data_IF_332730004446
#
_entry.id   IF_332730004446
#
_cell.length_a   1.000
_cell.length_b   1.000
_cell.length_c   1.000
_cell.angle_alpha   90.00
_cell.angle_beta   90.00
_cell.angle_gamma   90.00
#
_symmetry.space_group_name_H-M   'P 1'
#
loop_
_entity.id
_entity.type
_entity.pdbx_description
1 polymer ?
#
# COMPACT_ATOMS: atom_id res chain seq x y z
N UNK A 1 23.81 -0.39 -25.24
CA UNK A 1 24.65 1.10 -24.60
C UNK A 1 23.89 0.59 -23.12
N UNK A 2 24.70 1.09 -22.16
CA UNK A 2 23.83 1.48 -21.00
C UNK A 2 22.77 2.81 -20.70
N UNK A 3 22.04 2.68 -20.06
CA UNK A 3 21.22 3.60 -19.37
C UNK A 3 21.80 5.11 -19.14
N UNK A 4 21.53 6.21 -19.82
CA UNK A 4 22.30 7.30 -19.88
C UNK A 4 20.90 8.47 -18.98
N UNK A 5 21.41 8.82 -17.89
CA UNK A 5 20.79 9.66 -17.42
C UNK A 5 21.68 11.71 -17.22
N UNK A 6 20.83 12.47 -17.77
CA UNK A 6 21.17 13.89 -17.51
C UNK A 6 20.84 14.69 -16.34
N UNK A 7 21.68 15.14 -15.62
CA UNK A 7 20.65 16.01 -14.46
C UNK A 7 20.79 17.48 -14.91
N UNK A 8 19.91 18.37 -15.20
CA UNK A 8 19.92 19.65 -15.43
C UNK A 8 19.71 20.57 -14.40
N UNK A 9 21.06 21.24 -13.82
CA UNK A 9 21.22 22.29 -12.23
C UNK A 9 21.73 23.28 -12.47
N UNK A 10 21.70 23.82 -11.59
CA UNK A 10 22.66 24.97 -10.64
C UNK A 10 23.81 24.20 -10.17
N UNK A 11 23.24 23.29 -9.47
CA UNK A 11 24.96 23.03 -8.72
C UNK A 11 25.25 21.14 -8.82
N UNK A 12 26.01 21.32 -9.97
CA UNK A 12 26.43 20.01 -10.67
C UNK A 12 27.34 19.17 -9.68
N UNK A 13 28.21 19.71 -9.09
CA UNK A 13 29.15 19.04 -8.68
C UNK A 13 28.35 18.59 -7.27
N UNK A 14 27.24 18.71 -6.75
CA UNK A 14 26.31 18.34 -5.59
C UNK A 14 25.97 16.94 -6.03
N UNK A 15 25.35 16.79 -7.52
CA UNK A 15 24.47 15.60 -7.97
C UNK A 15 26.06 14.99 -8.41
N UNK A 16 26.97 15.07 -9.21
CA UNK A 16 28.01 14.48 -9.55
C UNK A 16 28.57 13.56 -8.33
N UNK A 17 29.09 14.48 -7.35
CA UNK A 17 29.50 13.64 -5.86
C UNK A 17 28.77 12.35 -5.35
N UNK A 18 27.14 12.55 -5.36
CA UNK A 18 27.00 11.47 -5.24
C UNK A 18 26.75 10.01 -6.25
N UNK A 19 26.60 10.78 -7.62
CA UNK A 19 26.27 10.22 -8.54
C UNK A 19 27.73 8.79 -8.74
N UNK A 20 29.06 9.73 -8.14
CA UNK A 20 30.55 8.81 -8.45
C UNK A 20 30.38 7.79 -7.41
N UNK A 21 29.68 7.89 -6.08
CA UNK A 21 29.47 7.14 -5.40
C UNK A 21 29.30 5.99 -5.33
N UNK A 22 29.60 5.18 -4.35
CA UNK A 22 28.65 3.84 -3.76
C UNK A 22 28.84 2.69 -5.95
N UNK A 23 27.41 2.41 -5.24
CA UNK A 23 27.04 1.36 -6.05
C UNK A 23 26.57 1.66 -7.74
N UNK A 24 26.29 3.17 -7.46
CA UNK A 24 25.46 3.76 -8.74
C UNK A 24 27.45 4.33 -9.24
N UNK A 25 28.23 4.94 -8.99
CA UNK A 25 29.39 5.91 -9.34
C UNK A 25 30.06 4.27 -9.70
N UNK A 26 30.54 2.91 -8.95
CA UNK A 26 30.59 1.89 -9.59
C UNK A 26 29.92 1.30 -10.64
N UNK A 27 28.91 0.93 -10.93
CA UNK A 27 28.04 0.95 -11.87
C UNK A 27 28.29 1.61 -13.42
N UNK A 28 28.46 2.99 -12.85
CA UNK A 28 29.10 4.24 -14.56
C UNK A 28 30.28 3.73 -15.00
N UNK A 29 31.19 3.41 -13.62
CA UNK A 29 32.42 2.98 -13.62
C UNK A 29 33.34 1.27 -15.01
N UNK A 30 31.88 0.52 -14.88
CA UNK A 30 32.11 -0.75 -15.47
C UNK A 30 31.34 -0.79 -16.82
N UNK A 31 30.57 0.61 -16.94
CA UNK A 31 29.47 0.64 -18.12
C UNK A 31 28.44 0.28 -18.52
N UNK A 32 27.63 0.02 -16.96
CA UNK A 32 26.34 -0.47 -17.23
C UNK A 32 25.67 0.97 -17.26
N UNK A 33 25.99 2.07 -16.89
CA UNK A 33 24.84 2.98 -16.76
C UNK A 33 26.10 4.51 -17.29
N UNK A 34 25.61 5.45 -17.57
CA UNK A 34 26.12 6.81 -17.79
C UNK A 34 25.26 7.75 -17.01
N UNK A 35 26.26 8.75 -16.46
CA UNK A 35 25.63 9.61 -15.62
C UNK A 35 26.17 11.36 -16.21
N UNK A 36 25.80 12.58 -16.36
CA UNK A 36 26.11 13.43 -16.53
C UNK A 36 25.21 14.55 -15.92
N UNK A 37 26.18 15.52 -15.23
CA UNK A 37 25.09 16.61 -14.59
C UNK A 37 25.60 17.97 -15.73
N UNK A 38 24.37 18.74 -15.88
CA UNK A 38 24.81 20.14 -16.79
C UNK A 38 24.49 21.30 -15.83
N UNK A 39 25.59 22.38 -16.38
CA UNK A 39 25.32 23.42 -15.16
C UNK A 39 24.28 24.53 -16.84
N UNK A 40 23.38 25.34 -16.14
CA UNK A 40 22.67 25.97 -16.46
C UNK A 40 23.05 26.87 -16.48
N UNK A 41 23.81 27.36 -15.91
CA UNK A 41 24.56 29.09 -15.97
C UNK A 41 25.58 28.91 -16.90
N UNK A 42 25.98 27.89 -18.05
CA UNK A 42 26.87 27.73 -18.98
C UNK A 42 26.19 28.11 -19.74
N UNK A 43 24.80 28.12 -20.48
CA UNK A 43 23.87 28.64 -20.75
C UNK A 43 22.79 29.50 -21.13
N UNK A 44 23.18 30.43 -20.28
CA UNK A 44 22.64 31.75 -20.35
C UNK A 44 23.23 32.95 -20.96
N UNK A 45 22.79 33.69 -21.73
CA UNK A 45 23.42 34.93 -22.74
C UNK A 45 24.04 36.05 -21.87
N UNK A 46 23.71 36.16 -20.12
CA UNK A 46 23.60 37.40 -19.58
C UNK A 46 25.27 37.02 -19.53
N UNK A 47 25.95 38.50 -19.31
CA UNK A 47 27.56 38.27 -18.92
C UNK A 47 27.98 37.98 -17.76
N UNK A 48 26.69 38.24 -16.99
CA UNK A 48 27.01 37.91 -15.15
C UNK A 48 26.62 36.62 -14.68
N UNK A 49 26.42 35.43 -15.84
CA UNK A 49 25.62 34.87 -15.59
C UNK A 49 24.41 34.43 -14.52
N UNK A 50 23.65 35.56 -15.12
CA UNK A 50 22.64 35.37 -14.03
C UNK A 50 21.33 34.40 -14.76
N UNK A 51 20.58 33.73 -13.81
CA UNK A 51 19.66 32.71 -14.58
C UNK A 51 18.53 32.44 -14.04
N UNK A 52 18.44 34.03 -13.23
CA UNK A 52 16.49 34.26 -12.61
C UNK A 52 16.58 35.28 -12.54
N UNK A 53 15.36 35.61 -12.24
CA UNK A 53 14.78 37.26 -12.01
C UNK A 53 13.45 37.17 -11.51
N UNK A 54 13.07 38.30 -11.16
CA UNK A 54 11.64 38.91 -10.46
C UNK A 54 10.55 38.04 -11.23
N UNK A 55 9.05 37.38 -10.41
CA UNK A 55 8.10 36.90 -11.37
C UNK A 55 7.27 37.76 -11.65
N UNK A 56 6.60 37.78 -12.64
CA UNK A 56 5.92 38.51 -13.47
C UNK A 56 4.72 38.48 -12.33
N UNK A 57 3.74 39.94 -12.23
CA UNK A 57 2.84 39.93 -11.26
C UNK A 57 3.03 40.47 -9.39
N UNK A 58 4.33 40.46 -9.12
CA UNK A 58 5.26 40.25 -8.13
C UNK A 58 5.33 39.31 -6.76
N UNK A 59 5.47 39.24 -5.74
CA UNK A 59 5.61 38.42 -5.03
C UNK A 59 7.30 38.67 -4.58
N UNK A 60 7.32 37.59 -3.44
CA UNK A 60 8.83 37.37 -2.52
C UNK A 60 9.37 35.98 -3.92
N UNK A 61 10.90 36.12 -3.91
CA UNK A 61 11.79 35.37 -4.51
C UNK A 61 11.87 35.78 -5.95
N UNK A 62 12.52 34.82 -6.49
CA UNK A 62 13.25 34.66 -7.97
C UNK A 62 12.37 33.62 -8.72
N UNK A 63 12.23 33.53 -10.25
CA UNK A 63 12.18 32.43 -11.05
C UNK A 63 13.15 32.12 -11.68
N UNK A 64 13.60 30.66 -12.50
CA UNK A 64 14.47 30.73 -13.29
C UNK A 64 13.94 31.26 -14.84
N UNK A 65 15.03 31.50 -15.19
CA UNK A 65 14.60 32.11 -16.92
C UNK A 65 14.40 30.90 -18.36
N UNK A 66 13.83 30.93 -18.48
CA UNK A 66 12.92 29.74 -19.35
C UNK A 66 14.43 29.52 -20.46
N UNK A 67 15.13 30.48 -21.11
CA UNK A 67 16.10 30.80 -22.03
C UNK A 67 17.71 29.65 -21.58
N UNK A 68 17.87 29.76 -20.24
CA UNK A 68 19.36 29.28 -20.22
C UNK A 68 18.67 27.58 -20.09
N UNK A 69 17.77 27.41 -19.10
CA UNK A 69 17.10 25.60 -19.55
C UNK A 69 16.43 25.03 -20.81
N UNK A 70 16.43 26.17 -21.40
CA UNK A 70 15.53 25.56 -22.94
C UNK A 70 17.32 25.57 -23.41
N UNK A 71 17.96 26.17 -23.25
CA UNK A 71 19.13 26.08 -24.67
C UNK A 71 19.86 24.64 -23.39
N UNK A 72 20.26 24.77 -22.49
CA UNK A 72 20.43 23.13 -21.85
C UNK A 72 20.26 22.35 -22.32
N UNK A 73 18.63 21.83 -22.52
CA UNK A 73 18.01 20.95 -22.73
C UNK A 73 18.18 20.52 -24.05
N UNK A 74 18.32 21.77 -25.13
CA UNK A 74 18.54 21.23 -26.39
C UNK A 74 20.16 21.13 -27.05
N UNK A 75 21.04 21.40 -25.92
CA UNK A 75 22.47 20.73 -26.14
C UNK A 75 22.21 19.59 -25.78
N UNK A 76 21.43 19.03 -24.42
CA UNK A 76 21.63 17.21 -23.96
C UNK A 76 20.91 16.59 -25.27
N UNK A 77 19.60 17.39 -25.94
CA UNK A 77 19.26 16.65 -26.95
C UNK A 77 20.05 16.26 -28.29
N UNK A 78 21.13 17.42 -28.34
CA UNK A 78 22.07 17.08 -29.71
C UNK A 78 22.94 16.07 -29.35
N UNK A 79 23.44 16.29 -27.78
CA UNK A 79 24.61 15.45 -27.75
C UNK A 79 23.98 13.84 -27.58
N UNK A 80 22.82 13.68 -27.24
CA UNK A 80 21.95 12.37 -27.31
C UNK A 80 22.06 12.06 -29.17
N UNK A 81 21.19 13.03 -29.70
CA UNK A 81 20.98 12.33 -30.57
C UNK A 81 22.70 12.29 -31.91
N UNK A 82 23.48 13.18 -31.58
CA UNK A 82 25.20 12.85 -31.94
C UNK A 82 25.95 11.56 -31.69
N UNK A 83 25.22 10.62 -30.53
CA UNK A 83 25.56 9.73 -30.05
C UNK A 83 24.78 8.15 -30.34
N UNK A 84 24.39 8.73 -31.28
CA UNK A 84 22.86 7.96 -31.88
C UNK A 84 21.73 6.95 -31.42
N UNK A 85 21.54 7.71 -30.19
CA UNK A 85 20.48 7.37 -29.00
C UNK A 85 19.38 7.86 -29.29
N UNK A 86 18.03 7.33 -28.85
CA UNK A 86 16.86 7.90 -29.02
C UNK A 86 16.81 8.90 -28.27
N UNK A 87 15.80 10.10 -28.25
CA UNK A 87 15.56 11.50 -27.87
C UNK A 87 15.45 10.68 -26.39
N UNK A 88 15.97 11.75 -24.96
CA UNK A 88 15.65 12.04 -24.09
C UNK A 88 14.10 11.94 -23.59
N UNK A 89 13.84 11.04 -22.22
CA UNK A 89 12.72 11.46 -21.49
C UNK A 89 12.91 12.67 -20.79
N UNK A 90 12.55 13.87 -20.65
CA UNK A 90 12.42 15.14 -19.93
C UNK A 90 11.54 15.03 -18.74
N UNK A 91 11.97 15.05 -17.51
CA UNK A 91 11.46 15.10 -16.43
C UNK A 91 11.56 15.72 -15.67
N UNK A 92 10.90 16.94 -15.40
CA UNK A 92 10.66 18.17 -14.74
C UNK A 92 10.51 18.02 -12.86
N UNK A 93 11.14 18.21 -11.58
CA UNK A 93 11.44 17.97 -10.67
C UNK A 93 10.55 19.14 -9.94
N UNK A 94 9.18 19.32 -9.29
CA UNK A 94 7.94 20.05 -9.18
C UNK A 94 7.42 19.45 -7.99
N UNK A 95 7.02 20.15 -7.08
CA UNK A 95 5.77 20.25 -5.95
C UNK A 95 4.51 20.08 -6.28
N UNK A 96 4.28 20.58 -7.27
CA UNK A 96 2.88 20.09 -8.62
C UNK A 96 2.73 18.82 -9.16
N UNK A 97 3.85 18.31 -9.00
CA UNK A 97 4.14 17.05 -10.28
C UNK A 97 3.47 15.95 -9.38
N UNK A 98 3.59 14.70 -10.62
CA UNK A 98 2.78 13.70 -10.43
C UNK A 98 3.55 12.81 -8.68
N UNK A 99 3.24 12.16 -7.64
CA UNK A 99 4.15 11.63 -6.86
C UNK A 99 4.44 10.34 -7.21
N UNK A 100 5.54 10.24 -6.47
CA UNK A 100 6.87 9.58 -7.13
C UNK A 100 6.26 8.61 -6.30
N UNK A 101 6.53 6.62 -7.22
CA UNK A 101 6.60 5.77 -6.53
C UNK A 101 7.80 4.63 -7.19
N UNK A 102 7.63 3.35 -6.76
CA UNK A 102 8.31 2.50 -7.57
C UNK A 102 7.54 2.27 -8.79
N UNK A 103 6.23 1.94 -9.08
CA UNK A 103 5.86 1.99 -10.36
C UNK A 103 6.90 2.96 -11.30
N UNK A 104 6.35 4.50 -11.08
CA UNK A 104 7.61 5.25 -12.03
C UNK A 104 8.76 5.07 -11.87
N UNK A 105 9.52 4.71 -10.80
CA UNK A 105 10.85 4.06 -11.12
C UNK A 105 11.11 2.95 -12.02
N UNK A 106 10.07 1.88 -11.99
CA UNK A 106 9.97 0.63 -12.95
C UNK A 106 9.94 1.48 -14.40
N UNK A 107 9.08 2.15 -14.47
CA UNK A 107 8.36 2.56 -16.35
C UNK A 107 9.80 3.35 -16.40
N UNK A 108 10.64 4.22 -15.61
CA UNK A 108 11.73 5.04 -16.18
C UNK A 108 12.64 4.25 -16.28
N UNK A 109 12.76 3.24 -15.52
CA UNK A 109 14.07 2.61 -16.33
C UNK A 109 13.91 1.52 -17.20
N UNK A 110 13.01 2.07 -18.14
CA UNK A 110 12.77 1.35 -19.29
C UNK A 110 13.27 2.31 -20.78
N UNK A 111 13.16 3.74 -20.61
CA UNK A 111 14.13 4.35 -20.83
C UNK A 111 15.47 4.36 -21.81
N UNK A 112 15.93 4.24 -22.34
CA UNK A 112 17.74 4.42 -22.99
C UNK A 112 18.12 5.57 -22.12
N UNK A 113 17.68 6.90 -22.66
CA UNK A 113 18.06 8.07 -21.86
C UNK A 113 17.00 9.14 -21.09
N UNK A 114 16.94 9.57 -20.20
CA UNK A 114 16.59 9.92 -18.99
C UNK A 114 17.15 11.71 -18.43
N UNK A 115 16.25 12.41 -18.76
CA UNK A 115 16.75 13.89 -18.64
C UNK A 115 16.06 14.39 -17.17
N UNK A 116 16.99 14.97 -16.51
CA UNK A 116 16.25 15.72 -14.45
C UNK A 116 16.55 16.68 -14.55
N UNK A 117 14.94 17.66 -14.79
CA UNK A 117 15.83 19.04 -14.83
C UNK A 117 15.21 19.73 -13.13
N UNK A 118 16.07 20.03 -12.63
CA UNK A 118 16.25 20.62 -11.06
C UNK A 118 15.45 22.03 -11.40
N UNK A 119 14.51 22.06 -10.51
CA UNK A 119 14.25 23.62 -10.03
C UNK A 119 14.78 24.21 -8.85
N UNK A 120 14.58 25.79 -8.75
CA UNK A 120 15.25 26.47 -7.93
C UNK A 120 14.39 27.08 -7.12
N UNK A 121 14.79 27.82 -6.53
CA UNK A 121 14.25 29.38 -5.64
C UNK A 121 12.75 29.38 -6.05
N UNK A 122 12.12 29.64 -6.34
CA UNK A 122 10.43 30.17 -6.65
C UNK A 122 9.71 29.33 -7.81
N UNK A 123 10.85 28.81 -8.43
CA UNK A 123 10.49 27.23 -9.45
C UNK A 123 11.13 27.89 -10.99
N UNK A 124 10.52 27.25 -12.03
CA UNK A 124 10.96 27.53 -13.15
C UNK A 124 9.79 28.38 -14.19
N UNK A 125 10.44 28.95 -15.23
CA UNK A 125 9.82 29.42 -15.88
C UNK A 125 8.77 28.44 -16.63
N UNK A 126 7.19 28.87 -16.56
CA UNK A 126 5.93 27.44 -16.62
C UNK A 126 6.58 27.27 -18.20
N UNK A 127 6.69 28.47 -18.77
CA UNK A 127 6.76 28.15 -20.41
C UNK A 127 7.55 27.24 -20.96
N UNK A 128 9.53 26.86 -19.68
CA UNK A 128 9.80 25.87 -20.67
C UNK A 128 9.12 24.74 -19.79
N UNK A 129 8.76 24.16 -19.20
CA UNK A 129 7.98 23.31 -18.55
C UNK A 129 7.17 22.88 -19.96
N UNK A 130 6.20 23.48 -20.01
CA UNK A 130 4.83 23.49 -21.15
C UNK A 130 5.59 22.87 -22.35
N UNK A 131 7.04 23.10 -22.56
CA UNK A 131 7.62 23.41 -24.20
C UNK A 131 8.41 22.21 -24.30
N UNK A 132 9.33 21.54 -22.92
CA UNK A 132 10.15 20.74 -23.15
C UNK A 132 9.65 19.54 -21.93
N UNK A 133 8.80 19.42 -21.26
CA UNK A 133 8.50 18.46 -20.43
C UNK A 133 7.54 17.28 -20.91
N UNK A 134 8.21 15.88 -20.55
CA UNK A 134 7.20 14.80 -20.78
C UNK A 134 6.61 14.55 -19.52
N UNK A 135 6.77 14.76 -18.15
CA UNK A 135 6.14 14.41 -17.02
C UNK A 135 6.75 15.59 -16.35
N UNK A 136 5.82 15.66 -15.21
CA UNK A 136 6.61 16.34 -13.52
C UNK A 136 6.38 15.30 -12.74
N UNK A 137 7.07 15.64 -11.64
CA UNK A 137 7.30 14.52 -10.93
C UNK A 137 7.43 15.62 -9.60
N UNK A 138 7.16 14.60 -8.05
CA UNK A 138 7.06 15.12 -7.08
C UNK A 138 7.59 13.88 -5.89
N UNK A 139 8.39 14.33 -5.43
CA UNK A 139 8.88 13.11 -4.32
C UNK A 139 8.32 12.89 -3.20
N UNK A 140 7.51 13.70 -2.97
CA UNK A 140 6.20 13.58 -1.46
C UNK A 140 5.84 15.45 -1.12
N UNK A 141 4.61 15.25 -0.03
CA UNK A 141 4.55 16.40 -0.21
C UNK A 141 5.04 17.51 0.83
N UNK A 142 5.87 17.77 0.79
CA UNK A 142 7.13 19.07 1.18
C UNK A 142 7.83 19.50 -0.05
N UNK A 143 8.63 20.83 0.69
CA UNK A 143 9.45 21.84 -0.08
C UNK A 143 10.67 21.42 0.21
N UNK A 144 11.63 21.25 -0.20
CA UNK A 144 12.86 21.14 -0.88
C UNK A 144 13.53 22.85 -1.45
N UNK A 145 14.67 23.02 -1.01
CA UNK A 145 15.69 24.10 -1.56
C UNK A 145 15.96 24.15 -3.02
N UNK A 146 15.90 22.96 -3.45
CA UNK A 146 15.78 23.05 -5.07
C UNK A 146 15.49 21.47 -5.22
N UNK A 147 15.61 21.40 -6.66
CA UNK A 147 15.41 19.92 -7.53
C UNK A 147 16.35 18.98 -7.13
N UNK A 148 17.68 19.08 -6.81
CA UNK A 148 18.86 17.92 -7.12
C UNK A 148 18.75 16.93 -5.83
N UNK A 149 17.90 17.40 -4.45
CA UNK A 149 17.87 15.83 -4.01
C UNK A 149 16.85 14.99 -4.52
N UNK A 150 15.69 15.48 -5.17
CA UNK A 150 15.06 14.95 -5.33
C UNK A 150 15.33 14.54 -6.95
N UNK A 151 16.06 15.29 -7.72
CA UNK A 151 16.68 13.97 -9.18
C UNK A 151 17.84 13.29 -8.51
N UNK A 152 18.31 12.89 -7.55
CA UNK A 152 19.38 12.30 -6.94
C UNK A 152 18.39 11.08 -6.41
N UNK A 153 17.16 11.38 -5.69
CA UNK A 153 16.44 9.99 -5.55
C UNK A 153 15.51 9.35 -6.73
N UNK A 154 15.04 10.15 -8.04
CA UNK A 154 14.91 9.72 -8.80
C UNK A 154 16.05 8.53 -9.50
N UNK A 155 17.05 9.42 -9.87
CA UNK A 155 17.78 8.97 -10.77
C UNK A 155 18.55 7.65 -9.78
N UNK A 156 18.70 7.10 -8.85
CA UNK A 156 19.19 6.18 -7.91
C UNK A 156 18.35 5.07 -7.92
N UNK A 157 17.00 5.54 -7.53
CA UNK A 157 15.58 4.44 -7.56
C UNK A 157 15.75 3.53 -8.81
N UNK A 158 15.87 4.43 -10.14
CA UNK A 158 15.80 4.10 -11.80
C UNK A 158 17.20 3.26 -12.15
N UNK A 159 18.07 4.11 -11.65
CA UNK A 159 19.76 3.10 -12.00
C UNK A 159 19.59 1.48 -11.78
N UNK A 160 19.61 2.09 -10.04
CA UNK A 160 19.63 0.31 -9.45
C UNK A 160 18.77 -0.78 -10.00
N UNK A 161 17.54 -0.32 -10.85
CA UNK A 161 16.97 -1.32 -11.72
C UNK A 161 17.58 -1.52 -13.17
N UNK A 162 18.85 -1.19 -13.06
CA UNK A 162 19.13 -1.30 -14.43
C UNK A 162 20.02 -2.36 -14.45
N UNK A 163 20.57 -3.92 -15.69
CA UNK A 163 21.52 -4.86 -15.65
C UNK A 163 22.46 -4.70 -14.83
N UNK A 164 23.63 -5.43 -13.95
CA UNK A 164 24.56 -5.47 -13.86
C UNK A 164 24.93 -3.80 -12.44
N UNK A 165 23.98 -3.47 -12.35
CA UNK A 165 24.11 -2.43 -11.15
C UNK A 165 24.28 -3.28 -9.61
N UNK A 166 23.06 -3.63 -9.16
CA UNK A 166 23.37 -4.74 -8.24
C UNK A 166 23.66 -6.11 -8.78
N UNK A 167 24.00 -6.63 -7.76
CA UNK A 167 24.78 -7.71 -7.66
C UNK A 167 24.12 -8.92 -8.63
N UNK A 168 22.55 -8.41 -7.86
CA UNK A 168 21.48 -9.78 -8.20
C UNK A 168 19.84 -9.22 -8.28
N UNK A 169 19.69 -9.39 -9.81
CA UNK A 169 18.36 -9.44 -9.91
C UNK A 169 17.12 -9.76 -8.95
N UNK A 170 17.43 -10.53 -8.43
CA UNK A 170 15.98 -10.88 -7.27
C UNK A 170 16.06 -10.11 -5.85
N UNK A 171 17.25 -9.49 -6.09
CA UNK A 171 17.73 -8.34 -4.77
C UNK A 171 16.48 -6.97 -4.60
N UNK A 172 16.22 -6.65 -5.39
CA UNK A 172 15.38 -5.69 -5.86
C UNK A 172 13.39 -6.68 -5.78
N UNK A 173 13.46 -7.53 -6.17
CA UNK A 173 11.89 -8.18 -6.70
C UNK A 173 11.70 -8.25 -5.32
N UNK A 174 12.22 -8.34 -4.33
CA UNK A 174 11.67 -9.30 -3.01
C UNK A 174 11.80 -7.85 -2.19
N UNK A 175 12.48 -6.77 -2.41
CA UNK A 175 11.91 -5.68 -1.48
C UNK A 175 10.69 -5.08 -1.49
N UNK A 176 10.77 -4.18 -0.63
CA UNK A 176 8.84 -3.29 -0.46
C UNK A 176 8.93 -2.70 -1.56
N UNK A 177 7.57 -2.67 -1.88
CA UNK A 177 6.80 -2.02 -2.92
C UNK A 177 6.70 -3.14 -4.57
N UNK A 178 7.69 -4.17 -4.40
CA UNK A 178 8.16 -4.36 -5.82
C UNK A 178 6.58 -5.14 -6.49
N UNK A 179 6.04 -5.78 -5.53
CA UNK A 179 4.43 -6.22 -5.68
C UNK A 179 3.35 -6.13 -4.62
N UNK A 180 3.88 -4.71 -4.07
CA UNK A 180 3.01 -3.87 -3.25
C UNK A 180 2.64 -3.66 -1.73
N UNK A 181 3.64 -5.12 -1.88
CA UNK A 181 3.54 -5.27 0.36
C UNK A 181 5.07 -4.57 0.41
N UNK A 182 5.43 -4.10 2.02
CA UNK A 182 6.63 -3.90 2.60
C UNK A 182 7.17 -5.29 2.79
N UNK A 183 8.30 -5.35 2.34
CA UNK A 183 9.23 -6.14 2.77
C UNK A 183 9.24 -6.88 4.43
N UNK A 184 9.33 -8.75 4.48
CA UNK A 184 9.45 -8.88 5.86
C UNK A 184 10.47 -8.51 6.53
N UNK A 185 10.49 -8.32 8.07
CA UNK A 185 12.14 -7.72 8.92
C UNK A 185 12.87 -8.92 8.72
N UNK A 186 14.17 -8.13 8.45
CA UNK A 186 15.52 -8.39 7.98
C UNK A 186 16.53 -8.89 9.57
N UNK A 187 16.67 -10.20 9.53
CA UNK A 187 17.53 -10.47 11.27
C UNK A 187 19.15 -11.19 10.60
N UNK A 188 19.97 -10.67 11.46
CA UNK A 188 21.55 -11.11 11.29
C UNK A 188 21.86 -10.78 12.75
N UNK A 189 23.21 -11.94 12.17
CA UNK A 189 24.04 -11.99 13.62
C UNK A 189 23.92 -11.10 14.75
N UNK A 190 24.18 -11.35 16.15
CA UNK A 190 23.85 -12.56 16.79
C UNK A 190 22.46 -13.45 17.07
N UNK A 191 22.76 -14.38 16.81
CA UNK A 191 21.24 -15.06 16.92
C UNK A 191 20.12 -14.66 17.94
N UNK A 192 20.95 -14.11 19.35
CA UNK A 192 20.00 -12.92 20.13
C UNK A 192 21.19 -11.89 20.58
N UNK A 193 20.54 -11.06 20.59
CA UNK A 193 20.66 -9.92 20.62
C UNK A 193 19.98 -8.89 22.20
N UNK A 194 20.65 -8.51 23.56
CA UNK A 194 20.10 -8.16 24.18
C UNK A 194 18.53 -8.73 25.00
N UNK A 195 18.71 -10.24 24.63
CA UNK A 195 17.76 -11.05 25.33
C UNK A 195 16.16 -11.14 23.64
N UNK A 196 16.40 -10.60 22.75
CA UNK A 196 15.76 -10.67 22.04
C UNK A 196 16.46 -11.83 20.95
N UNK A 197 15.55 -13.22 20.31
CA UNK A 197 16.43 -14.03 19.57
C UNK A 197 15.84 -13.46 18.31
N UNK A 198 16.45 -13.95 17.16
CA UNK A 198 15.78 -14.33 15.76
C UNK A 198 14.63 -15.40 15.72
N UNK A 199 13.52 -15.22 15.05
CA UNK A 199 12.89 -15.78 14.98
C UNK A 199 13.25 -17.60 14.75
N UNK A 200 12.63 -18.58 15.34
CA UNK A 200 13.44 -19.94 15.10
C UNK A 200 13.14 -20.66 13.93
N UNK A 201 12.36 -20.06 12.96
CA UNK A 201 11.64 -20.54 11.91
C UNK A 201 12.77 -20.16 10.90
N UNK A 202 13.80 -19.04 10.90
CA UNK A 202 14.75 -18.65 9.73
C UNK A 202 16.08 -19.19 10.34
N UNK A 203 16.40 -20.17 11.74
CA UNK A 203 17.58 -20.91 12.14
C UNK A 203 17.19 -22.42 11.45
N UNK A 204 15.79 -22.52 11.46
CA UNK A 204 15.98 -24.07 10.56
C UNK A 204 16.24 -24.91 9.49
N UNK A 205 16.32 -24.13 8.22
CA UNK A 205 16.78 -24.39 7.17
C UNK A 205 15.66 -25.01 6.20
N UNK A 206 14.81 -24.64 6.54
CA UNK A 206 13.32 -25.47 5.68
C UNK A 206 13.20 -23.84 4.95
N UNK A 207 13.37 -23.92 3.63
CA UNK A 207 13.03 -23.19 2.70
C UNK A 207 11.90 -22.16 2.50
N UNK A 208 10.93 -23.81 2.30
CA UNK A 208 9.25 -23.59 2.27
C UNK A 208 8.50 -22.75 3.54
N UNK A 209 9.08 -23.26 4.73
CA UNK A 209 8.16 -22.80 5.78
C UNK A 209 8.89 -20.89 6.43
N UNK A 210 10.39 -20.83 6.00
CA UNK A 210 10.76 -19.58 6.19
C UNK A 210 10.14 -18.81 5.18
N UNK A 211 9.60 -19.21 3.94
CA UNK A 211 9.15 -18.18 2.82
C UNK A 211 7.51 -17.84 2.88
N UNK A 212 7.12 -19.08 3.45
CA UNK A 212 5.59 -18.87 3.87
C UNK A 212 5.39 -17.72 5.14
N UNK A 213 6.42 -18.22 6.37
CA UNK A 213 6.68 -16.79 7.63
C UNK A 213 7.01 -15.95 6.82
N UNK A 214 7.74 -15.13 5.88
CA UNK A 214 8.12 -14.37 5.09
C UNK A 214 7.21 -13.15 4.08
N UNK A 215 6.26 -14.29 3.50
CA UNK A 215 5.12 -13.74 3.14
C UNK A 215 3.86 -13.31 4.33
N UNK A 216 3.58 -13.77 4.87
CA UNK A 216 2.61 -13.59 6.23
C UNK A 216 2.93 -12.55 7.11
N UNK A 217 4.61 -12.15 7.77
CA UNK A 217 5.49 -11.12 7.98
C UNK A 217 4.61 -9.87 7.12
N UNK A 218 5.52 -9.71 5.96
CA UNK A 218 4.84 -9.14 4.56
C UNK A 218 3.90 -8.56 4.98
N UNK A 219 2.68 -8.94 4.56
CA UNK A 219 1.34 -8.91 4.88
C UNK A 219 0.67 -8.56 5.99
N UNK A 220 1.58 -8.62 7.35
CA UNK A 220 1.28 -8.58 8.36
C UNK A 220 1.90 -6.42 8.81
N UNK A 221 3.00 -6.72 8.41
CA UNK A 221 3.66 -5.59 8.15
C UNK A 221 2.96 -4.01 7.59
N UNK A 222 2.51 -4.81 5.89
CA UNK A 222 2.27 -3.57 5.23
C UNK A 222 0.40 -3.40 5.89
N UNK A 223 -0.06 -4.54 6.17
CA UNK A 223 -1.11 -3.98 7.13
C UNK A 223 -1.44 -2.88 8.05
N UNK A 224 -0.58 -3.34 8.57
CA UNK A 224 -0.32 -2.09 10.31
C UNK A 224 0.64 -1.23 9.70
N UNK A 225 1.37 -0.74 9.12
CA UNK A 225 2.42 -0.13 8.54
C UNK A 225 1.87 1.29 7.19
N UNK A 226 0.87 0.37 6.43
CA UNK A 226 0.67 1.07 4.96
C UNK A 226 -0.72 0.11 5.00
N UNK A 227 -1.79 0.38 5.73
CA UNK A 227 -3.24 -0.12 5.23
C UNK A 227 -3.53 0.39 3.52
N UNK A 228 -3.71 1.06 3.11
CA UNK A 228 -3.77 1.74 2.21
C UNK A 228 -3.07 0.75 0.87
N UNK A 229 -1.61 0.56 1.11
CA UNK A 229 -1.03 -0.50 -0.08
C UNK A 229 -1.65 -1.58 -0.32
N UNK A 230 -2.08 -2.26 1.40
CA UNK A 230 -2.72 -3.39 1.36
C UNK A 230 -3.76 -3.86 1.05
N UNK A 231 -5.29 -2.73 1.17
CA UNK A 231 -6.09 -2.87 0.28
C UNK A 231 -5.98 -2.90 -1.21
N UNK A 232 -4.84 -2.47 -1.65
CA UNK A 232 -4.73 -2.59 -2.91
C UNK A 232 -4.16 -3.87 -3.42
N UNK A 233 -3.64 -4.66 -2.60
CA UNK A 233 -2.90 -5.43 -2.83
C UNK A 233 -4.01 -6.52 -3.06
N UNK A 234 -4.92 -6.37 -2.05
CA UNK A 234 -5.64 -7.79 -1.69
C UNK A 234 -6.98 -7.50 -2.86
N UNK A 235 -7.06 -6.45 -3.44
CA UNK A 235 -7.20 -6.42 -5.03
C UNK A 235 -7.36 -6.86 -5.94
N UNK A 236 -5.69 -6.76 -5.94
CA UNK A 236 -5.18 -7.58 -7.41
C UNK A 236 -4.47 -9.16 -6.91
N UNK A 237 -4.57 -9.54 -5.51
CA UNK A 237 -4.57 -10.86 -5.21
C UNK A 237 -5.67 -11.69 -4.54
N UNK A 238 -6.40 -11.85 -5.34
CA UNK A 238 -7.44 -12.48 -5.12
C UNK A 238 -7.45 -14.17 -4.34
N UNK A 239 -8.16 -14.43 -3.75
CA UNK A 239 -7.94 -15.89 -3.06
C UNK A 239 -8.95 -16.67 -3.98
N UNK A 240 -7.93 -17.30 -5.12
CA UNK A 240 -8.47 -18.19 -6.10
C UNK A 240 -8.48 -19.92 -5.82
N UNK A 241 -8.12 -20.34 -4.61
CA UNK A 241 -8.14 -21.47 -3.97
C UNK A 241 -8.81 -21.42 -2.62
N UNK A 242 -10.12 -21.95 -2.47
CA UNK A 242 -10.78 -21.69 -0.98
C UNK A 242 -9.94 -23.25 -0.20
N UNK A 243 -9.74 -22.97 1.13
CA UNK A 243 -9.05 -23.71 2.35
C UNK A 243 -9.75 -25.19 1.74
N UNK A 244 -9.36 -26.36 1.70
CA UNK A 244 -10.53 -26.92 1.65
C UNK A 244 -10.70 -27.71 3.27
N UNK A 245 -12.36 -28.44 3.15
CA UNK A 245 -12.41 -28.63 4.45
C UNK A 245 -11.56 -29.77 5.24
N UNK A 246 -11.32 -29.86 6.15
CA UNK A 246 -10.74 -30.96 7.05
C UNK A 246 -11.50 -31.98 7.89
N UNK A 247 -11.01 -33.06 8.32
CA UNK A 247 -11.99 -34.23 8.56
C UNK A 247 -12.54 -33.79 10.49
N UNK A 248 -13.69 -33.70 10.66
CA UNK A 248 -14.09 -33.27 11.71
C UNK A 248 -14.23 -31.49 11.96
N UNK A 249 -14.63 -30.88 10.76
CA UNK A 249 -15.02 -29.73 10.40
C UNK A 249 -16.11 -29.62 9.77
N UNK A 250 -17.35 -28.78 9.93
CA UNK A 250 -18.31 -28.41 9.97
C UNK A 250 -19.35 -27.40 10.15
N UNK A 251 -20.00 -27.24 8.99
CA UNK A 251 -20.97 -26.04 9.41
C UNK A 251 -22.52 -26.84 9.75
N UNK A 252 -22.96 -26.10 10.85
CA UNK A 252 -24.22 -26.22 11.70
C UNK A 252 -25.05 -25.15 11.84
N UNK A 253 -26.19 -25.75 11.43
CA UNK A 253 -27.41 -24.89 11.55
C UNK A 253 -28.22 -24.62 12.84
N UNK A 254 -28.09 -23.41 13.73
CA UNK A 254 -28.42 -23.21 15.23
C UNK A 254 -29.99 -23.66 14.88
N UNK A 255 -29.93 -24.43 16.00
CA UNK A 255 -31.27 -25.41 16.09
C UNK A 255 -31.61 -25.00 17.41
N UNK A 256 -31.20 -25.44 18.56
CA UNK A 256 -31.15 -25.61 20.25
C UNK A 256 -30.52 -24.50 20.84
N UNK A 257 -31.39 -24.12 21.95
CA UNK A 257 -31.15 -23.14 22.97
C UNK A 257 -29.90 -23.22 23.30
N UNK A 258 -28.74 -24.48 23.27
CA UNK A 258 -27.56 -24.68 23.91
C UNK A 258 -26.71 -24.05 22.61
N UNK A 259 -26.91 -24.26 21.42
CA UNK A 259 -26.57 -23.67 20.15
C UNK A 259 -26.55 -22.57 19.96
N UNK A 260 -27.58 -21.63 20.04
CA UNK A 260 -27.59 -20.29 20.37
C UNK A 260 -27.60 -19.58 21.22
N UNK A 261 -27.11 -20.10 22.60
CA UNK A 261 -26.13 -19.21 23.65
C UNK A 261 -24.64 -19.59 23.05
N UNK A 262 -24.28 -20.98 22.57
CA UNK A 262 -23.16 -20.70 22.38
C UNK A 262 -22.65 -19.50 20.80
N UNK A 263 -23.46 -19.26 20.04
CA UNK A 263 -23.41 -18.50 18.94
C UNK A 263 -23.43 -17.09 19.34
N UNK A 264 -23.86 -17.33 20.60
CA UNK A 264 -24.52 -15.42 21.29
C UNK A 264 -22.57 -15.15 22.13
N UNK A 265 -22.20 -16.63 22.78
CA UNK A 265 -20.90 -16.49 23.03
C UNK A 265 -19.77 -15.67 22.26
N UNK A 266 -20.11 -16.39 21.08
CA UNK A 266 -18.96 -15.90 19.99
C UNK A 266 -19.05 -14.83 19.45
N UNK A 267 -20.24 -14.60 19.53
CA UNK A 267 -20.54 -13.26 19.28
C UNK A 267 -20.24 -12.07 19.81
N UNK A 268 -19.81 -12.19 21.26
CA UNK A 268 -19.81 -11.16 22.39
C UNK A 268 -18.31 -11.46 22.48
N UNK A 269 -17.58 -12.29 22.04
CA UNK A 269 -16.13 -12.99 22.24
C UNK A 269 -15.61 -11.37 20.91
N UNK A 270 -16.36 -12.08 19.71
CA UNK A 270 -16.34 -11.40 18.43
C UNK A 270 -16.27 -9.73 18.62
N UNK A 271 -17.25 -9.17 18.96
CA UNK A 271 -17.49 -7.42 19.35
C UNK A 271 -16.09 -6.96 20.64
N UNK A 272 -16.34 -8.03 21.92
CA UNK A 272 -15.07 -7.64 22.94
C UNK A 272 -13.79 -7.26 22.09
N UNK A 273 -13.69 -8.29 21.08
CA UNK A 273 -12.12 -7.82 20.17
C UNK A 273 -11.52 -6.64 19.41
N UNK A 274 -12.82 -6.23 19.22
CA UNK A 274 -12.83 -5.02 18.27
C UNK A 274 -13.33 -4.09 19.35
N UNK A 275 -13.84 -3.89 20.16
CA UNK A 275 -14.93 -3.20 20.94
C UNK A 275 -13.85 -1.69 21.84
N UNK A 276 -12.76 -2.05 22.42
CA UNK A 276 -11.67 -1.15 22.56
C UNK A 276 -11.14 -0.24 22.01
N UNK A 277 -11.34 -0.42 20.38
CA UNK A 277 -10.75 -0.13 19.24
C UNK A 277 -11.75 0.75 18.89
N UNK A 278 -13.20 0.91 18.97
CA UNK A 278 -14.54 1.63 18.60
C UNK A 278 -14.95 2.47 19.62
N UNK A 279 -14.70 1.92 20.80
CA UNK A 279 -16.18 2.47 22.02
C UNK A 279 -15.34 2.51 22.83
N UNK A 280 -15.65 3.42 24.09
CA UNK A 280 -15.46 3.35 25.45
C UNK A 280 -15.10 1.93 26.33
N UNK A 281 -14.29 2.18 27.60
CA UNK A 281 -13.72 0.95 27.91
C UNK A 281 -15.07 0.63 28.94
N UNK A 282 -16.31 1.83 29.14
CA UNK A 282 -17.31 1.15 30.23
C UNK A 282 -18.57 0.68 29.39
N UNK A 283 -18.41 1.23 28.23
CA UNK A 283 -19.57 0.63 26.78
C UNK A 283 -18.92 -0.87 26.82
N UNK A 284 -17.73 -1.44 26.71
CA UNK A 284 -17.07 -2.35 26.37
C UNK A 284 -17.60 -3.78 27.46
N UNK A 285 -17.46 -2.60 28.40
CA UNK A 285 -17.83 -3.81 30.27
C UNK A 285 -19.05 -4.00 30.20
N UNK A 286 -19.85 -3.74 29.83
CA UNK A 286 -21.86 -3.44 29.61
C UNK A 286 -22.47 -4.77 28.71
N UNK A 287 -21.09 -5.25 27.93
CA UNK A 287 -21.99 -6.38 26.89
C UNK A 287 -21.78 -7.38 27.55
N UNK A 288 -23.12 -8.34 27.43
CA UNK A 288 -23.76 -9.20 28.24
C UNK A 288 -23.96 -10.35 26.84
N UNK A 289 -23.82 -11.97 27.84
CA UNK A 289 -24.05 -12.83 26.62
C UNK A 289 -25.66 -12.61 26.22
N UNK A 290 -26.70 -12.22 27.37
CA UNK A 290 -27.86 -12.47 27.64
C UNK A 290 -28.39 -11.05 26.18
N UNK A 291 -27.92 -10.14 25.94
CA UNK A 291 -28.29 -9.12 25.16
C UNK A 291 -27.94 -9.66 23.86
N UNK A 292 -26.81 -10.38 23.48
CA UNK A 292 -26.33 -11.01 22.17
C UNK A 292 -27.37 -12.47 21.96
N UNK A 293 -27.77 -13.08 22.82
CA UNK A 293 -28.71 -14.15 22.68
C UNK A 293 -30.43 -13.85 22.28
N UNK A 294 -30.70 -12.01 23.29
CA UNK A 294 -31.86 -11.81 22.78
C UNK A 294 -31.63 -11.11 21.31
N UNK A 295 -30.82 -10.74 20.76
CA UNK A 295 -30.61 -10.01 19.70
C UNK A 295 -30.48 -11.67 18.45
N UNK A 296 -30.01 -12.42 18.47
CA UNK A 296 -29.90 -13.54 17.77
C UNK A 296 -31.13 -14.50 17.69
N UNK A 297 -31.90 -14.33 19.26
CA UNK A 297 -33.61 -15.08 18.96
C UNK A 297 -34.33 -14.14 18.12
N UNK A 298 -33.97 -12.75 18.08
CA UNK A 298 -34.92 -11.59 17.61
C UNK A 298 -34.07 -11.70 15.69
N UNK A 299 -33.96 -11.48 15.36
CA UNK A 299 -32.92 -12.35 14.40
C UNK A 299 -33.01 -13.08 13.44
N UNK A 300 -33.07 -14.33 14.41
CA UNK A 300 -34.06 -15.70 13.89
C UNK A 300 -35.87 -15.42 13.76
N UNK A 301 -36.40 -14.61 14.88
CA UNK A 301 -37.75 -14.29 14.54
C UNK A 301 -37.86 -13.82 12.96
N UNK A 302 -36.91 -12.53 12.69
CA UNK A 302 -36.76 -11.95 11.66
C UNK A 302 -36.64 -12.78 10.23
N UNK A 303 -36.11 -13.87 10.36
CA UNK A 303 -35.75 -14.61 9.28
C UNK A 303 -34.37 -14.99 9.00
N UNK A 304 -33.10 -15.00 9.93
CA UNK A 304 -32.13 -14.82 9.83
C UNK A 304 -31.80 -16.52 9.88
N UNK A 305 -30.69 -16.77 9.78
CA UNK A 305 -30.45 -18.42 9.53
C UNK A 305 -28.85 -18.14 9.88
N UNK A 306 -28.61 -18.59 11.73
CA UNK A 306 -27.47 -18.86 11.92
C UNK A 306 -26.61 -20.16 12.21
N UNK A 307 -25.29 -20.18 12.07
CA UNK A 307 -24.84 -21.07 11.45
C UNK A 307 -23.46 -21.14 11.95
N UNK A 308 -23.35 -22.20 12.95
CA UNK A 308 -21.60 -22.61 13.99
C UNK A 308 -20.88 -23.12 12.77
N UNK A 309 -19.57 -22.14 13.05
CA UNK A 309 -18.37 -23.49 12.59
C UNK A 309 -17.84 -24.54 13.62
N UNK A 310 -17.90 -25.62 13.12
CA UNK A 310 -17.39 -26.58 14.50
C UNK A 310 -15.68 -26.88 14.12
N UNK A 311 -15.04 -27.58 14.95
CA UNK A 311 -13.96 -28.17 14.91
C UNK A 311 -14.12 -29.41 15.75
N UNK A 312 -14.29 -30.82 15.30
CA UNK A 312 -14.57 -31.95 16.45
C UNK A 312 -15.64 -31.06 17.30
N UNK A 313 -16.45 -31.24 17.00
CA UNK A 313 -17.83 -30.96 17.46
C UNK A 313 -18.21 -29.64 18.75
N UNK A 314 -16.60 -28.91 18.74
CA UNK A 314 -16.61 -27.87 19.27
C UNK A 314 -16.45 -26.38 18.57
N UNK A 315 -17.65 -25.34 18.92
CA UNK A 315 -17.49 -24.10 18.43
C UNK A 315 -16.58 -23.07 18.32
N UNK A 316 -16.07 -22.86 17.22
CA UNK A 316 -15.35 -22.24 16.57
C UNK A 316 -15.22 -20.86 15.97
N UNK A 317 -16.56 -20.55 15.22
CA UNK A 317 -16.99 -19.74 15.16
C UNK A 317 -18.36 -19.80 14.58
N UNK A 318 -19.14 -18.25 13.69
CA UNK A 318 -20.31 -18.17 13.65
C UNK A 318 -20.42 -17.54 12.11
N UNK A 319 -21.30 -17.69 11.77
CA UNK A 319 -22.25 -16.60 10.22
C UNK A 319 -23.55 -16.67 10.57
N UNK A 320 -24.44 -15.29 10.29
CA UNK A 320 -25.90 -15.23 10.34
C UNK A 320 -26.24 -14.98 8.98
N UNK A 321 -26.84 -15.45 8.15
CA UNK A 321 -27.19 -14.58 6.45
C UNK A 321 -28.76 -14.55 6.70
N UNK A 322 -29.29 -13.60 6.21
CA UNK A 322 -30.34 -13.19 5.57
C UNK A 322 -31.06 -13.45 4.35
N UNK A 323 -31.82 -14.54 3.75
CA UNK A 323 -31.96 -15.09 2.98
C UNK A 323 -33.15 -13.74 2.16
N UNK A 324 -34.08 -13.39 2.86
CA UNK A 324 -35.04 -12.09 2.56
C UNK A 324 -33.96 -10.73 1.95
N UNK A 325 -33.18 -10.53 2.90
CA UNK A 325 -32.43 -9.35 2.09
C UNK A 325 -31.08 -9.59 1.65
N UNK A 326 -30.57 -10.80 0.69
CA UNK A 326 -29.05 -11.23 0.46
C UNK A 326 -28.32 -10.98 0.88
N UNK A 327 -27.96 -10.93 2.60
CA UNK A 327 -26.99 -10.03 3.67
C UNK A 327 -26.62 -10.91 4.47
N UNK A 328 -24.86 -10.74 4.87
CA UNK A 328 -24.59 -11.67 5.66
C UNK A 328 -24.03 -10.01 6.96
N UNK A 329 -24.46 -11.05 8.07
CA UNK A 329 -24.68 -10.16 9.35
C UNK A 329 -23.50 -10.28 10.19
N UNK A 330 -23.13 -11.61 10.60
CA UNK A 330 -22.36 -11.83 11.61
C UNK A 330 -21.65 -12.61 10.88
N UNK A 331 -19.92 -12.12 10.88
CA UNK A 331 -19.29 -13.42 10.47
C UNK A 331 -17.70 -13.66 12.11
N UNK A 332 -18.03 -13.96 12.14
CA UNK A 332 -16.57 -14.21 13.01
C UNK A 332 -15.71 -15.67 13.64
N UNK A 333 -14.72 -15.16 14.11
CA UNK A 333 -13.97 -17.12 14.21
C UNK A 333 -13.45 -16.19 15.39
N UNK A 334 -12.78 -17.31 16.40
CA UNK A 334 -11.78 -17.40 17.59
C UNK A 334 -10.77 -17.29 17.80
N UNK A 335 -9.88 -16.31 18.59
CA UNK A 335 -9.02 -16.09 18.28
C UNK A 335 -8.07 -17.01 18.32
N UNK A 336 -8.29 -18.43 18.95
CA UNK A 336 -7.27 -19.28 18.69
C UNK A 336 -7.33 -19.84 17.54
N UNK A 337 -8.38 -19.67 16.46
CA UNK A 337 -8.72 -20.67 15.14
C UNK A 337 -9.30 -19.55 14.50
N UNK A 338 -7.86 -18.28 14.35
CA UNK A 338 -7.42 -17.75 13.35
C UNK A 338 -6.36 -17.71 12.54
N UNK A 339 -6.70 -17.83 11.41
CA UNK A 339 -5.26 -18.12 10.20
C UNK A 339 -5.07 -19.49 9.99
N UNK A 340 -6.72 -20.02 10.27
CA UNK A 340 -6.52 -21.38 9.66
C UNK A 340 -7.70 -21.75 8.66
N UNK A 341 -7.98 -20.24 8.16
CA UNK A 341 -8.72 -20.31 6.61
C UNK A 341 -10.09 -20.70 7.21
N UNK A 342 -10.58 -20.17 8.31
CA UNK A 342 -12.14 -20.48 8.57
C UNK A 342 -13.07 -19.43 8.02
N UNK A 343 -12.71 -18.14 8.45
CA UNK A 343 -13.26 -16.84 7.86
C UNK A 343 -13.42 -17.61 6.43
N UNK A 344 -12.27 -18.03 5.69
CA UNK A 344 -12.78 -17.94 4.37
C UNK A 344 -13.66 -19.04 4.19
N UNK A 345 -13.96 -20.08 4.29
CA UNK A 345 -14.82 -21.14 4.64
C UNK A 345 -15.90 -20.59 4.47
N UNK A 346 -16.03 -20.15 6.03
CA UNK A 346 -17.19 -19.20 6.60
C UNK A 346 -17.95 -18.31 5.78
N UNK A 347 -17.15 -17.95 5.03
CA UNK A 347 -17.68 -16.39 4.38
C UNK A 347 -18.19 -17.39 2.32
N UNK A 348 -17.51 -18.22 2.24
CA UNK A 348 -17.53 -18.66 1.25
C UNK A 348 -18.80 -19.49 1.24
N UNK A 349 -19.34 -20.19 2.47
CA UNK A 349 -20.50 -20.79 3.08
C UNK A 349 -21.53 -20.39 2.58
N UNK A 350 -21.19 -19.21 3.34
CA UNK A 350 -22.86 -18.09 3.45
C UNK A 350 -23.22 -17.50 2.19
N UNK A 351 -21.93 -16.88 1.53
CA UNK A 351 -22.20 -16.70 -0.08
C UNK A 351 -23.27 -18.06 -0.82
N UNK A 352 -22.47 -18.89 -0.79
CA UNK A 352 -23.34 -19.99 -1.34
C UNK A 352 -24.75 -20.39 -0.78
N UNK A 353 -25.20 -19.79 0.52
CA UNK A 353 -26.13 -19.71 0.99
C UNK A 353 -26.96 -18.74 0.48
N UNK A 354 -26.39 -17.60 -0.09
CA UNK A 354 -27.43 -16.68 -0.80
C UNK A 354 -27.36 -16.56 -2.08
N UNK A 355 -26.85 -18.03 -2.74
CA UNK A 355 -26.84 -17.82 -4.55
C UNK A 355 -27.80 -17.63 -4.99
N UNK A 356 -29.32 -17.35 -4.49
CA UNK A 356 -30.37 -16.63 -5.57
C UNK A 356 -30.17 -15.25 -5.27
N UNK A 357 -29.08 -14.91 -4.63
CA UNK A 357 -28.91 -13.40 -4.81
C UNK A 357 -27.90 -12.82 -5.71
N UNK A 358 -27.89 -12.47 -6.88
CA UNK A 358 -26.98 -12.17 -7.65
C UNK A 358 -25.57 -11.16 -7.22
N UNK A 359 -26.12 -10.68 -5.55
CA UNK A 359 -24.93 -9.25 -5.27
C UNK A 359 -25.12 -9.39 -3.78
N UNK A 360 -25.45 -10.29 -2.82
CA UNK A 360 -24.85 -10.12 -1.46
C UNK A 360 -23.93 -9.57 -1.11
N UNK A 361 -24.55 -8.81 0.51
CA UNK A 361 -24.03 -8.16 0.55
C UNK A 361 -23.66 -8.17 1.88
N UNK A 362 -22.75 -7.36 2.74
CA UNK A 362 -21.99 -7.35 3.87
C UNK A 362 -21.82 -5.83 4.51
N UNK A 363 -22.09 -6.08 6.06
CA UNK A 363 -21.47 -4.59 6.42
C UNK A 363 -19.88 -5.11 7.50
N UNK A 364 -19.28 -3.93 7.37
CA UNK A 364 -17.93 -4.26 8.20
C UNK A 364 -17.48 -3.08 9.17
N UNK A 365 -16.69 -3.30 9.88
CA UNK A 365 -16.65 -1.66 10.99
C UNK A 365 -15.48 -1.08 9.97
N UNK A 366 -15.39 -0.06 9.55
CA UNK A 366 -14.35 0.69 8.36
C UNK A 366 -12.75 0.93 9.03
N UNK A 367 -12.84 0.89 10.61
CA UNK A 367 -11.42 0.23 10.98
C UNK A 367 -11.10 -0.88 11.12
N UNK A 368 -12.13 -2.13 11.30
CA UNK A 368 -11.82 -3.56 10.70
C UNK A 368 -10.93 -4.01 9.25
N UNK A 369 -9.67 -3.27 9.26
CA UNK A 369 -8.72 -3.40 8.14
C UNK A 369 -8.64 -4.87 7.59
N UNK A 370 -8.50 -6.10 8.72
CA UNK A 370 -7.96 -7.05 8.57
C UNK A 370 -9.55 -7.93 7.91
N UNK A 371 -10.64 -7.41 7.95
CA UNK A 371 -11.66 -8.34 8.10
C UNK A 371 -12.23 -7.96 6.36
N UNK A 372 -11.83 -6.40 6.19
CA UNK A 372 -12.34 -5.46 4.77
C UNK A 372 -11.35 -6.70 3.97
N UNK A 373 -10.16 -6.43 3.99
CA UNK A 373 -9.09 -7.47 3.26
C UNK A 373 -9.25 -8.85 2.91
N UNK A 374 -10.06 -9.17 4.16
CA UNK A 374 -10.40 -10.90 3.80
C UNK A 374 -11.69 -10.68 2.83
N UNK A 375 -12.59 -9.93 2.55
CA UNK A 375 -13.69 -9.64 1.89
C UNK A 375 -13.47 -9.63 0.60
N UNK A 376 -12.26 -8.12 0.27
CA UNK A 376 -11.78 -7.85 -0.60
C UNK A 376 -10.99 -9.05 -1.51
N UNK A 377 -9.82 -9.48 -1.06
CA UNK A 377 -9.42 -10.99 -1.69
C UNK A 377 -10.90 -12.11 -1.95
N UNK A 378 -11.57 -11.86 -1.26
CA UNK A 378 -13.07 -13.06 -1.57
C UNK A 378 -13.94 -12.67 -2.56
N UNK A 379 -13.67 -11.34 -3.12
CA UNK A 379 -14.71 -10.89 -4.61
C UNK A 379 -15.41 -10.01 -4.45
N UNK A 380 -15.22 -9.14 -3.19
CA UNK A 380 -16.47 -7.96 -2.42
C UNK A 380 -15.71 -6.92 -2.54
N UNK A 381 -16.36 -5.67 -2.88
CA UNK A 381 -16.50 -4.14 -3.47
C UNK A 381 -17.27 -3.62 -2.44
N UNK A 382 -16.00 -2.33 -1.72
CA UNK A 382 -17.45 -0.94 -1.14
C UNK A 382 -18.15 -0.93 -1.70
N UNK A 383 -19.33 -0.70 -1.67
CA UNK A 383 -20.66 0.34 -2.31
C UNK A 383 -20.46 1.58 -2.48
N UNK A 384 -19.30 1.79 -1.26
CA UNK A 384 -19.15 3.58 -0.62
C UNK A 384 -20.57 3.67 0.18
N UNK A 385 -21.16 3.19 0.38
CA UNK A 385 -22.91 3.30 1.34
C UNK A 385 -22.05 3.35 2.62
N UNK A 386 -22.11 4.25 3.91
CA UNK A 386 -21.71 4.43 5.07
C UNK A 386 -22.81 4.13 5.88
N UNK A 387 -22.93 3.18 6.74
CA UNK A 387 -23.81 3.69 8.14
C UNK A 387 -23.20 3.60 9.49
N UNK A 388 -24.10 4.77 10.08
CA UNK A 388 -23.63 5.01 11.28
C UNK A 388 -24.46 4.27 12.47
N UNK A 389 -23.39 3.42 13.47
CA UNK A 389 -23.56 2.17 14.26
C UNK A 389 -23.57 3.56 15.48
N UNK A 390 -24.98 3.71 15.82
CA UNK A 390 -25.17 4.68 17.20
C UNK A 390 -24.91 3.84 18.40
N UNK A 391 -24.17 4.15 19.33
CA UNK A 391 -24.05 3.81 20.74
C UNK A 391 -25.11 4.26 21.56
N UNK A 392 -26.05 3.75 22.03
CA UNK A 392 -27.10 3.80 22.67
C UNK A 392 -27.04 4.15 24.00
N UNK A 393 -25.80 4.21 24.46
CA UNK A 393 -25.42 3.83 25.81
C UNK A 393 -24.43 4.92 25.82
N UNK A 394 -24.29 5.95 25.04
CA UNK A 394 -23.17 7.27 25.54
C UNK A 394 -23.46 7.59 26.25
N UNK A 395 -22.57 7.72 27.14
CA UNK A 395 -23.04 9.19 27.95
C UNK A 395 -23.99 10.72 27.59
N UNK A 396 -25.00 11.21 27.74
CA UNK A 396 -25.37 12.08 27.51
C UNK A 396 -24.25 13.46 26.99
N UNK A 397 -23.97 13.76 25.69
CA UNK A 397 -23.48 14.47 25.06
C UNK A 397 -22.28 14.22 24.58
N UNK A 398 -21.99 12.15 24.41
CA UNK A 398 -20.83 11.93 24.07
C UNK A 398 -20.92 10.81 23.05
N UNK A 399 -20.76 11.28 21.75
CA UNK A 399 -21.87 10.28 20.68
C UNK A 399 -20.32 10.10 19.80
N UNK A 400 -20.20 8.67 19.87
CA UNK A 400 -19.08 7.67 19.52
C UNK A 400 -19.91 7.09 18.23
N UNK A 401 -19.52 7.60 16.84
CA UNK A 401 -20.13 7.15 16.07
C UNK A 401 -18.95 6.34 15.68
N UNK A 402 -19.22 4.76 15.15
CA UNK A 402 -18.77 3.39 14.29
C UNK A 402 -19.56 3.92 12.97
N UNK A 403 -18.56 4.20 11.69
CA UNK A 403 -18.92 3.80 10.76
C UNK A 403 -18.45 2.36 10.44
N UNK A 404 -19.73 2.11 9.93
CA UNK A 404 -19.84 0.51 9.11
C UNK A 404 -19.66 0.78 7.89
N UNK A 405 -19.36 0.19 7.15
CA UNK A 405 -18.94 0.25 5.53
C UNK A 405 -19.54 -1.02 4.84
N UNK A 406 -21.05 -0.81 4.34
CA UNK A 406 -21.17 -2.13 3.04
C UNK A 406 -20.02 -2.70 2.18
N UNK A 407 -20.02 -3.98 2.04
CA UNK A 407 -19.56 -4.27 0.93
C UNK A 407 -20.37 -5.60 -0.09
N UNK A 408 -20.44 -5.25 -1.03
CA UNK A 408 -21.28 -5.73 -2.13
C UNK A 408 -20.16 -7.37 -2.55
N UNK A 409 -21.02 -8.20 -3.02
CA UNK A 409 -20.15 -9.61 -3.95
C UNK A 409 -20.42 -9.11 -5.53
N UNK A 410 -19.31 -9.46 -6.05
CA UNK A 410 -19.59 -8.78 -6.98
C UNK A 410 -18.37 -10.14 -8.59
N UNK A 411 -18.24 -11.06 -7.82
CA UNK A 411 -17.55 -12.28 -8.35
C UNK A 411 -16.07 -12.58 -7.86
#
# INVERSE_FOLDING_TARGET
MGMRVDIVTLFPEMCQQVLDASIIGRAAKRGYIETHCHQIRDYTLNKQKQTDDYPYGGGCGMVLYAQPIADCLRAVQKEVAEQGRPAPHIVFLTAGGQRYTEEHARRLAQYDNLTLVCGHYEGIDERVIDAFADEELSIGDYILTGGELASLVVADSVLRLKPGVLAEQKGYEEESYWDGLLEYPQYTRPEVWEGRAVPQVLLGGDHQKIDAWRGEQSRARTRLRRPELYEEWCVTHPITELPKWKRGENMRLVKTEEQMAAAARLMLEGRRAVCTQNWTPEFCARLTEEEFLARLQQEKKDGYAHYLHCTKDVPDGMVSVSHKEGRIEHLYVTEASRGRGFGVKMLDFARKKLEEHPHPVLSVLDTNARAKALYTRMGWRLTGEVEEEFDPAALPGVVHKCAMVTMRYEG
#
